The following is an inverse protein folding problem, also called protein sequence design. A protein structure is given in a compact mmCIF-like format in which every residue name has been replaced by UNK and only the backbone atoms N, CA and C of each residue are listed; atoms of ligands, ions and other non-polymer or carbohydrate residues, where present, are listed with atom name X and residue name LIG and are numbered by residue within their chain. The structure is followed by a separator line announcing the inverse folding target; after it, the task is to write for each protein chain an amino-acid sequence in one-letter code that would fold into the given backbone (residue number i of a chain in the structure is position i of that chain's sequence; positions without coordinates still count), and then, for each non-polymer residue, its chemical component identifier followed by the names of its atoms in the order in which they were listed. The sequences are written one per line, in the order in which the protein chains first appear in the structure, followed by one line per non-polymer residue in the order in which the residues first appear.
data_IF_870130440006
#
_entry.id   IF_870130440006
#
_cell.length_a   1.000
_cell.length_b   1.000
_cell.length_c   1.000
_cell.angle_alpha   90.00
_cell.angle_beta   90.00
_cell.angle_gamma   90.00
#
_symmetry.space_group_name_H-M   'P 1'
#
loop_
_entity.id
_entity.type
_entity.pdbx_description
1 polymer ?
#
# COMPACT_ATOMS: atom_id res chain seq x y z
N UNK A 1 3.46 -17.01 -6.80
CA UNK A 1 2.56 -17.08 -5.39
C UNK A 1 1.13 -17.30 -6.46
N UNK A 2 0.22 -17.86 -5.67
CA UNK A 2 -1.20 -17.73 -6.06
C UNK A 2 -1.78 -16.33 -6.05
N UNK A 3 -2.09 -16.08 -7.28
CA UNK A 3 -2.75 -14.60 -7.23
C UNK A 3 -4.05 -14.40 -6.45
N UNK A 4 -4.11 -14.09 -5.06
CA UNK A 4 -5.68 -13.57 -4.86
C UNK A 4 -6.56 -12.48 -5.68
N UNK A 5 -7.70 -12.11 -5.24
CA UNK A 5 -8.66 -11.23 -6.07
C UNK A 5 -8.29 -9.79 -5.67
N UNK A 6 -7.59 -10.11 -4.29
CA UNK A 6 -7.06 -8.99 -3.97
C UNK A 6 -5.98 -8.18 -4.32
N UNK A 7 -5.14 -9.11 -4.93
CA UNK A 7 -3.83 -8.58 -5.82
C UNK A 7 -4.42 -8.56 -6.72
N UNK A 8 -5.44 -8.33 -7.82
CA UNK A 8 -5.86 -8.38 -9.10
C UNK A 8 -6.40 -6.89 -8.67
N UNK A 9 -6.71 -6.72 -7.87
CA UNK A 9 -7.54 -4.94 -8.08
C UNK A 9 -6.37 -3.97 -7.70
N UNK A 10 -5.26 -4.53 -6.54
CA UNK A 10 -4.44 -3.27 -6.86
C UNK A 10 -3.82 -3.43 -8.21
N UNK A 11 -3.15 -4.85 -8.89
CA UNK A 11 -2.49 -4.49 -10.49
C UNK A 11 -3.68 -3.80 -11.22
N UNK A 12 -4.61 -3.89 -11.16
CA UNK A 12 -5.75 -3.33 -12.18
C UNK A 12 -5.59 -1.86 -12.49
N UNK A 13 -4.97 -1.18 -10.67
CA UNK A 13 -5.25 0.06 -10.55
C UNK A 13 -3.91 0.49 -10.30
N UNK A 14 -3.17 0.08 -10.71
CA UNK A 14 -1.61 0.37 -10.43
C UNK A 14 -1.64 1.57 -11.78
N UNK A 15 -1.20 2.91 -11.73
CA UNK A 15 -0.79 3.80 -13.00
C UNK A 15 0.49 3.67 -13.62
N UNK A 16 0.76 3.24 -15.38
CA UNK A 16 1.84 3.35 -15.77
C UNK A 16 3.12 4.05 -15.56
N UNK A 17 2.20 5.65 -15.39
CA UNK A 17 3.36 6.76 -15.01
C UNK A 17 4.08 6.37 -13.18
N UNK A 18 3.42 5.49 -12.20
CA UNK A 18 3.64 5.08 -10.95
C UNK A 18 4.90 4.11 -11.34
N UNK A 19 4.70 2.91 -11.61
CA UNK A 19 5.80 2.38 -12.35
C UNK A 19 7.15 3.07 -12.83
N UNK A 20 7.10 3.67 -13.55
CA UNK A 20 8.15 4.41 -14.35
C UNK A 20 8.91 5.12 -12.74
N UNK A 21 8.37 5.65 -12.45
CA UNK A 21 8.85 6.44 -11.05
C UNK A 21 9.31 5.79 -10.14
N UNK A 22 8.62 4.36 -9.67
CA UNK A 22 9.37 3.80 -9.19
C UNK A 22 10.50 2.95 -9.53
N UNK A 23 10.39 2.17 -11.20
CA UNK A 23 11.66 1.55 -11.75
C UNK A 23 12.90 2.83 -11.69
N UNK A 24 12.80 4.16 -12.42
CA UNK A 24 13.91 5.33 -11.75
C UNK A 24 14.40 4.76 -10.58
N UNK A 25 13.61 5.42 -9.32
CA UNK A 25 13.96 5.73 -7.82
C UNK A 25 14.66 4.29 -7.45
N UNK A 26 14.30 3.31 -8.06
CA UNK A 26 14.83 1.81 -7.58
C UNK A 26 16.22 1.59 -8.49
N UNK A 27 17.08 2.34 -9.72
CA UNK A 27 17.67 2.76 -9.94
C UNK A 27 17.78 1.87 -11.48
N UNK A 28 16.83 1.26 -12.07
CA UNK A 28 16.20 1.42 -13.40
C UNK A 28 16.53 2.34 -14.32
N UNK A 29 16.86 1.87 -15.83
CA UNK A 29 16.94 2.84 -16.64
C UNK A 29 16.62 2.08 -17.64
N UNK A 30 15.97 3.07 -18.48
CA UNK A 30 14.77 2.91 -19.48
C UNK A 30 16.00 2.59 -21.53
N UNK A 31 15.79 1.55 -21.62
CA UNK A 31 16.19 1.26 -22.73
C UNK A 31 15.86 1.02 -24.04
N UNK A 32 14.97 1.70 -24.34
CA UNK A 32 14.05 2.50 -25.28
C UNK A 32 12.82 1.43 -25.36
N UNK A 33 12.30 1.70 -26.77
CA UNK A 33 10.72 1.35 -26.63
C UNK A 33 10.45 0.27 -27.73
N UNK A 34 9.48 -0.61 -27.37
CA UNK A 34 9.00 -1.65 -27.86
C UNK A 34 7.29 -1.43 -28.61
N UNK A 35 7.67 -1.29 -30.07
CA UNK A 35 6.00 -1.77 -30.81
C UNK A 35 5.19 -0.26 -30.60
N UNK A 36 5.74 0.85 -29.89
CA UNK A 36 5.11 1.98 -29.69
C UNK A 36 4.47 1.71 -28.69
N UNK A 37 3.95 0.82 -27.85
CA UNK A 37 3.23 0.79 -26.69
C UNK A 37 3.71 0.30 -25.58
N UNK A 38 5.16 -0.09 -25.58
CA UNK A 38 5.63 -0.42 -23.89
C UNK A 38 7.19 0.02 -24.37
N UNK A 39 7.84 0.57 -23.45
CA UNK A 39 9.07 0.59 -23.13
C UNK A 39 9.93 -1.00 -22.49
N UNK A 40 10.94 -0.98 -22.00
CA UNK A 40 12.27 -1.53 -22.09
C UNK A 40 12.66 -0.81 -20.65
N UNK A 41 12.77 -1.66 -19.69
CA UNK A 41 13.77 -1.18 -18.63
C UNK A 41 14.58 -2.41 -18.42
N UNK A 42 15.93 -1.88 -17.78
CA UNK A 42 17.09 -2.70 -17.97
C UNK A 42 17.69 -2.14 -15.90
N UNK A 43 17.96 -3.63 -15.02
CA UNK A 43 18.70 -3.39 -13.91
C UNK A 43 19.64 -4.51 -14.25
N UNK A 44 21.28 -3.74 -13.80
CA UNK A 44 21.89 -4.98 -13.67
C UNK A 44 22.09 -5.47 -12.15
N UNK A 45 22.63 -6.31 -11.70
CA UNK A 45 22.58 -6.76 -10.51
C UNK A 45 23.76 -7.63 -9.94
N UNK A 46 24.38 -7.69 -9.42
CA UNK A 46 26.40 -7.88 -9.26
C UNK A 46 26.13 -9.19 -9.58
N UNK A 47 25.11 -9.74 -8.55
CA UNK A 47 25.55 -11.46 -8.24
C UNK A 47 24.30 -12.16 -9.25
N UNK A 48 23.43 -11.65 -9.70
CA UNK A 48 22.16 -12.54 -10.22
C UNK A 48 21.75 -11.68 -11.95
N UNK A 49 22.71 -10.96 -12.10
CA UNK A 49 23.15 -10.54 -14.15
C UNK A 49 22.06 -9.11 -14.25
N UNK A 50 21.48 -9.39 -15.22
CA UNK A 50 20.69 -8.53 -15.72
C UNK A 50 19.22 -8.43 -15.51
N UNK A 51 18.35 -7.68 -15.23
CA UNK A 51 16.84 -7.87 -15.29
C UNK A 51 16.30 -6.99 -16.52
N UNK A 52 15.05 -7.58 -17.24
CA UNK A 52 14.47 -7.12 -17.96
C UNK A 52 13.08 -6.39 -17.49
N UNK A 53 12.52 -5.44 -17.55
CA UNK A 53 10.84 -5.17 -17.28
C UNK A 53 10.69 -4.42 -19.08
N UNK A 54 9.57 -5.16 -19.53
CA UNK A 54 8.47 -4.70 -20.27
C UNK A 54 7.47 -3.99 -20.15
N UNK A 55 7.00 -2.84 -19.71
CA UNK A 55 6.55 -1.70 -19.02
C UNK A 55 5.66 -0.84 -19.95
N UNK A 56 4.32 -1.43 -20.40
CA UNK A 56 3.31 -0.85 -21.41
C UNK A 56 2.91 0.64 -20.67
N UNK A 57 3.35 1.17 -21.96
CA UNK A 57 2.77 3.20 -21.93
C UNK A 57 1.48 3.09 -21.33
N UNK A 58 0.31 2.70 -21.72
CA UNK A 58 -0.57 2.28 -21.27
C UNK A 58 -1.72 1.65 -20.61
N UNK A 59 -2.90 1.72 -20.35
CA UNK A 59 -3.91 0.45 -19.78
C UNK A 59 -4.59 -0.13 -20.70
N UNK A 60 -4.46 0.77 -21.58
CA UNK A 60 -5.51 -0.04 -22.64
C UNK A 60 -4.77 -1.01 -23.67
N UNK A 61 -3.91 -1.65 -23.54
CA UNK A 61 -3.56 -2.72 -23.83
C UNK A 61 -4.27 -3.78 -23.44
N UNK A 62 -4.86 -5.12 -24.56
CA UNK A 62 -5.28 -6.64 -23.61
C UNK A 62 -4.64 -6.97 -22.67
N UNK A 63 -3.17 -7.25 -22.93
CA UNK A 63 -2.38 -8.14 -21.96
C UNK A 63 -1.87 -6.88 -20.75
N UNK A 64 -2.43 -6.06 -20.45
CA UNK A 64 -1.74 -4.91 -19.27
C UNK A 64 -1.47 -5.70 -17.66
N UNK A 65 -2.77 -6.54 -17.91
CA UNK A 65 -2.59 -6.92 -16.12
C UNK A 65 -1.37 -8.44 -16.14
N UNK A 66 -1.49 -9.03 -17.18
CA UNK A 66 -0.11 -10.29 -17.19
C UNK A 66 1.40 -9.17 -17.35
N UNK A 67 1.39 -8.13 -17.41
CA UNK A 67 2.44 -7.63 -18.04
C UNK A 67 2.60 -7.14 -16.87
N UNK A 68 1.54 -6.13 -16.08
CA UNK A 68 1.98 -5.61 -14.76
C UNK A 68 2.63 -6.74 -13.59
N UNK A 69 1.85 -7.72 -13.89
CA UNK A 69 2.26 -9.28 -13.02
C UNK A 69 3.79 -9.60 -12.97
N UNK A 70 4.00 -9.56 -14.49
CA UNK A 70 5.27 -9.93 -14.96
C UNK A 70 6.68 -8.88 -14.35
N UNK A 71 6.21 -7.94 -14.47
CA UNK A 71 6.86 -6.45 -14.07
C UNK A 71 7.45 -6.51 -12.17
N UNK A 72 6.27 -6.83 -11.90
CA UNK A 72 6.00 -6.94 -10.19
C UNK A 72 6.35 -8.28 -9.94
N UNK A 73 7.25 -9.40 -9.99
CA UNK A 73 7.70 -10.40 -9.93
C UNK A 73 9.12 -10.23 -10.63
N UNK A 74 9.13 -9.41 -11.41
CA UNK A 74 11.19 -9.27 -11.71
C UNK A 74 11.68 -8.15 -10.88
N UNK A 75 10.68 -7.28 -10.33
CA UNK A 75 10.96 -6.31 -9.34
C UNK A 75 11.51 -6.94 -8.04
N UNK A 76 10.29 -7.70 -7.48
CA UNK A 76 9.93 -8.74 -6.40
C UNK A 76 11.86 -9.73 -6.55
N UNK A 77 11.65 -10.30 -7.71
CA UNK A 77 13.44 -11.13 -7.32
C UNK A 77 15.10 -9.85 -7.49
N UNK A 78 14.31 -8.80 -8.51
CA UNK A 78 15.78 -7.84 -8.38
C UNK A 78 16.11 -7.17 -7.05
N UNK A 79 14.72 -7.08 -6.50
CA UNK A 79 15.12 -6.23 -4.94
C UNK A 79 15.53 -6.92 -3.72
N UNK A 80 14.97 -8.79 -4.20
CA UNK A 80 15.25 -9.58 -3.00
C UNK A 80 13.46 -9.63 -2.01
N UNK A 81 12.78 -8.83 -2.19
CA UNK A 81 11.62 -8.60 -1.71
C UNK A 81 10.38 -9.87 -2.45
N UNK A 82 9.35 -9.57 -1.50
CA UNK A 82 7.83 -10.30 -1.92
C UNK A 82 7.07 -9.57 -2.73
N UNK A 83 6.68 -10.28 -3.33
CA UNK A 83 5.46 -9.36 -4.87
C UNK A 83 4.36 -8.67 -4.02
N UNK A 84 4.09 -9.14 -2.18
CA UNK A 84 3.36 -8.35 -1.94
C UNK A 84 3.64 -6.97 -1.27
N UNK A 85 5.16 -7.07 -0.98
CA UNK A 85 5.99 -5.61 -0.58
C UNK A 85 6.08 -4.82 -1.69
N UNK A 86 6.26 -5.71 -2.65
CA UNK A 86 6.60 -4.45 -3.88
C UNK A 86 5.25 -4.20 -4.27
N UNK A 87 3.71 -4.57 -4.34
CA UNK A 87 2.65 -4.13 -4.50
C UNK A 87 1.95 -3.39 -3.62
N UNK A 88 2.61 -3.54 -2.02
CA UNK A 88 2.02 -2.40 -1.02
C UNK A 88 2.45 -0.88 -1.87
N UNK A 89 3.50 -0.95 -2.20
CA UNK A 89 4.40 1.09 -2.45
C UNK A 89 3.38 1.34 -3.30
N UNK A 90 2.62 0.41 -4.28
CA UNK A 90 1.31 0.82 -5.18
C UNK A 90 0.07 0.84 -5.00
N UNK A 91 -0.19 1.03 -3.34
CA UNK A 91 -1.98 0.88 -2.71
C UNK A 91 -2.00 2.79 -2.64
N UNK A 92 -3.27 3.16 -3.34
CA UNK A 92 -3.31 4.52 -3.65
C UNK A 92 -4.85 3.81 -2.97
N UNK A 93 -5.90 3.13 -3.18
CA UNK A 93 -6.81 2.70 -2.33
C UNK A 93 -7.18 1.19 -1.84
N UNK A 94 -7.62 1.35 -1.09
CA UNK A 94 -7.64 -0.16 -0.56
C UNK A 94 -9.27 -0.41 0.15
N UNK A 95 -10.09 -1.04 -0.13
CA UNK A 95 -11.30 -0.65 0.63
C UNK A 95 -11.68 -2.24 1.15
N UNK A 96 -12.83 -1.49 2.81
CA UNK A 96 -13.04 -2.79 3.96
C UNK A 96 -11.88 -3.62 4.50
N UNK A 97 -10.23 -2.50 3.89
CA UNK A 97 -9.34 -3.06 5.19
C UNK A 97 -9.61 -3.35 6.49
N UNK A 98 -9.34 -4.88 6.54
CA UNK A 98 -8.99 -4.59 8.46
C UNK A 98 -7.69 -5.00 8.86
N UNK A 99 -7.66 -3.81 9.98
CA UNK A 99 -6.16 -3.67 10.44
C UNK A 99 -6.62 -4.58 11.56
N UNK A 100 -5.07 -4.06 12.34
CA UNK A 100 -4.93 -4.72 13.64
C UNK A 100 -3.86 -4.14 13.82
N UNK A 101 -3.54 -3.83 15.42
CA UNK A 101 -2.59 -2.71 15.50
C UNK A 101 -3.02 -1.98 16.65
N UNK A 102 -1.72 -1.03 16.62
CA UNK A 102 -1.60 0.09 18.29
C UNK A 102 -1.85 1.24 17.96
N UNK A 103 -2.64 1.76 18.42
CA UNK A 103 -2.91 3.16 18.73
C UNK A 103 -1.69 4.37 19.36
N UNK A 104 -0.39 4.95 18.40
CA UNK A 104 0.56 5.45 18.57
C UNK A 104 0.67 7.02 18.78
N UNK A 105 -0.25 7.54 18.58
CA UNK A 105 -0.91 9.12 18.36
C UNK A 105 -2.31 9.48 18.76
N UNK A 106 -2.69 10.35 20.09
CA UNK A 106 -4.09 10.80 19.54
C UNK A 106 -4.14 12.44 19.69
N UNK A 107 -4.40 13.24 18.87
CA UNK A 107 -4.45 14.66 18.47
C UNK A 107 -6.09 14.76 19.87
N UNK A 108 -6.08 15.96 20.36
CA UNK A 108 -6.73 16.16 20.87
C UNK A 108 -7.82 16.77 20.56
N UNK A 109 -8.88 16.52 21.29
CA UNK A 109 -10.13 16.57 20.42
C UNK A 109 -11.05 17.67 20.36
N UNK A 110 -11.54 17.79 19.05
CA UNK A 110 -12.48 19.01 18.53
C UNK A 110 -13.22 19.91 19.70
N UNK A 111 -13.12 21.21 19.62
CA UNK A 111 -14.20 21.51 20.74
C UNK A 111 -15.68 21.34 20.89
N UNK A 112 -16.41 21.11 19.47
CA UNK A 112 -17.87 20.51 19.64
C UNK A 112 -18.09 19.26 19.88
N UNK A 113 -16.91 18.31 19.57
CA UNK A 113 -17.48 16.64 19.61
C UNK A 113 -16.30 15.84 19.70
N UNK A 114 -16.51 14.63 20.82
CA UNK A 114 -16.00 13.78 21.01
C UNK A 114 -15.08 13.03 19.47
N UNK A 115 -14.48 13.93 19.07
CA UNK A 115 -13.65 13.64 17.75
C UNK A 115 -12.08 13.68 17.67
N UNK A 116 -11.31 13.34 17.07
CA UNK A 116 -10.15 13.35 16.54
C UNK A 116 -9.39 12.52 16.16
N UNK A 117 -8.21 13.03 15.41
CA UNK A 117 -7.18 11.95 14.65
C UNK A 117 -6.68 11.58 15.48
N UNK A 118 -6.28 10.39 15.03
CA UNK A 118 -5.38 9.05 16.05
C UNK A 118 -4.99 8.63 14.63
N UNK A 119 -3.30 8.26 15.00
CA UNK A 119 -2.52 7.61 14.40
C UNK A 119 -2.06 5.86 14.70
N UNK A 120 -2.42 5.16 13.85
CA UNK A 120 -2.57 3.56 14.24
C UNK A 120 -1.57 3.07 13.54
N UNK A 121 -0.31 2.22 14.15
CA UNK A 121 0.59 1.32 13.62
C UNK A 121 0.29 0.11 13.40
N UNK A 122 0.28 -0.57 12.37
CA UNK A 122 0.14 -1.65 11.59
C UNK A 122 1.00 -2.32 10.72
N UNK A 123 0.90 -3.86 10.83
CA UNK A 123 1.26 -4.19 9.64
C UNK A 123 0.45 -3.86 8.44
N UNK A 124 0.65 -3.93 6.82
CA UNK A 124 -0.33 -4.00 5.85
C UNK A 124 1.09 -4.23 4.86
N UNK A 125 0.50 -5.43 4.29
CA UNK A 125 1.22 -6.08 3.31
C UNK A 125 2.18 -6.49 3.46
N UNK A 126 3.11 -7.06 4.64
CA UNK A 126 4.45 -7.17 5.63
C UNK A 126 4.95 -5.82 5.99
N UNK A 127 4.46 -4.44 5.35
CA UNK A 127 5.43 -3.34 6.03
C UNK A 127 4.29 -2.83 7.13
N UNK A 128 5.13 -2.71 8.30
CA UNK A 128 4.89 -1.53 9.64
C UNK A 128 4.65 -0.05 8.95
N UNK A 129 2.99 0.39 8.37
CA UNK A 129 2.59 1.59 8.24
C UNK A 129 1.75 2.55 9.41
N UNK A 130 2.54 3.41 9.33
CA UNK A 130 2.08 4.32 10.24
C UNK A 130 0.57 5.33 8.87
N UNK A 131 -1.11 5.18 9.80
CA UNK A 131 -2.53 4.79 9.17
C UNK A 131 -2.91 6.15 10.13
N UNK A 132 -3.53 7.30 9.65
CA UNK A 132 -4.14 8.28 10.46
C UNK A 132 -5.66 7.59 10.37
N UNK A 133 -6.24 7.86 11.01
CA UNK A 133 -7.88 8.22 11.31
C UNK A 133 -8.91 9.06 11.73
N UNK A 134 -9.83 9.15 11.28
CA UNK A 134 -10.54 10.11 12.24
C UNK A 134 -11.78 9.37 12.93
N UNK A 135 -11.67 9.32 14.03
CA UNK A 135 -13.01 8.75 14.82
C UNK A 135 -13.71 9.34 15.55
N UNK A 136 -14.46 9.19 16.15
CA UNK A 136 -16.04 9.67 16.32
C UNK A 136 -16.44 8.80 18.02
N UNK A 137 -16.93 10.19 18.68
CA UNK A 137 -17.90 9.64 20.04
C UNK A 137 -17.12 8.03 20.63
N UNK A 138 -18.00 7.17 20.44
CA UNK A 138 -17.27 5.91 21.39
C UNK A 138 -16.01 5.52 20.87
N UNK A 139 -16.06 5.29 19.09
CA UNK A 139 -14.10 5.13 18.77
C UNK A 139 -13.25 5.81 19.74
N UNK A 140 -14.04 7.28 19.43
CA UNK A 140 -12.16 7.87 19.90
C UNK A 140 -12.25 7.56 21.05
N UNK A 141 -13.20 7.53 22.63
CA UNK A 141 -12.98 7.13 23.83
C UNK A 141 -11.88 5.49 24.10
N UNK A 142 -12.52 4.51 23.13
CA UNK A 142 -11.92 3.48 22.93
C UNK A 142 -10.49 3.39 22.56
N UNK A 143 -10.17 4.52 21.59
CA UNK A 143 -8.50 4.80 20.82
C UNK A 143 -7.92 5.30 22.16
N UNK A 144 -8.47 6.30 22.78
CA UNK A 144 -7.78 6.60 24.26
C UNK A 144 -7.30 6.12 25.25
N UNK A 145 -8.22 4.72 25.60
CA UNK A 145 -7.89 3.68 26.12
C UNK A 145 -6.85 2.67 25.81
N UNK A 146 -6.99 2.02 24.39
CA UNK A 146 -5.64 1.34 23.93
C UNK A 146 -4.99 1.90 23.85
N UNK A 147 -4.37 3.20 23.44
CA UNK A 147 -3.59 4.29 23.95
C UNK A 147 -3.05 4.11 25.13
N UNK A 148 -3.66 4.47 26.29
CA UNK A 148 -3.07 4.69 27.20
C UNK A 148 -2.52 3.05 28.04
N UNK A 149 -3.39 2.31 28.01
CA UNK A 149 -2.89 0.63 28.20
C UNK A 149 -2.16 -0.01 27.38
N UNK A 150 -2.01 0.70 26.17
CA UNK A 150 -1.30 0.15 25.88
C UNK A 150 -1.84 -1.24 24.58
N UNK A 151 -3.05 -1.17 24.56
CA UNK A 151 -3.96 -2.25 23.75
C UNK A 151 -3.97 -2.70 22.40
N UNK A 152 -3.37 -3.65 22.15
CA UNK A 152 -4.19 -3.81 20.53
C UNK A 152 -5.41 -3.62 20.08
N UNK A 153 -5.80 -3.00 18.95
CA UNK A 153 -6.78 -2.45 18.04
C UNK A 153 -7.34 -3.23 17.29
N UNK A 154 -8.62 -3.76 16.97
CA UNK A 154 -8.75 -3.97 15.49
C UNK A 154 -9.53 -2.87 15.17
N UNK A 155 -9.78 -2.11 13.88
CA UNK A 155 -10.30 -1.44 12.52
C UNK A 155 -10.84 -2.12 11.67
N UNK A 156 -11.85 -1.13 10.63
CA UNK A 156 -12.00 -1.93 9.64
C UNK A 156 -12.43 -0.70 8.92
N UNK A 157 -12.11 -0.09 7.74
CA UNK A 157 -12.52 0.78 6.31
C UNK A 157 -11.64 0.87 5.50
N UNK A 158 -11.16 2.28 4.41
CA UNK A 158 -11.17 2.11 3.20
C UNK A 158 -9.49 2.76 3.62
N UNK A 159 -8.90 2.03 2.99
CA UNK A 159 -7.30 2.54 3.24
C UNK A 159 -6.99 3.49 1.96
N UNK A 160 -6.76 4.98 2.26
CA UNK A 160 -6.34 5.67 1.35
C UNK A 160 -4.68 5.94 1.19
N UNK A 161 -3.79 6.41 0.07
CA UNK A 161 -2.80 7.15 0.39
C UNK A 161 -2.83 8.48 0.00
N UNK A 162 -2.34 9.59 0.80
CA UNK A 162 -3.40 10.92 0.69
C UNK A 162 -1.38 11.46 0.96
N UNK A 163 -0.95 12.53 0.32
CA UNK A 163 0.27 12.74 -0.30
C UNK A 163 1.04 12.12 0.66
N UNK A 164 1.49 10.89 0.28
CA UNK A 164 2.50 9.96 1.14
C UNK A 164 2.33 9.37 2.70
N UNK A 165 0.93 9.83 3.04
CA UNK A 165 0.54 9.52 4.75
C UNK A 165 -0.70 8.53 4.25
N UNK A 166 -0.75 6.88 4.40
CA UNK A 166 -1.89 6.67 4.88
C UNK A 166 -3.24 7.09 5.48
N UNK A 167 -4.55 6.97 5.11
CA UNK A 167 -5.22 7.71 5.86
C UNK A 167 -6.51 6.13 5.63
N UNK A 168 -7.26 6.22 6.53
CA UNK A 168 -8.31 5.16 6.84
C UNK A 168 -9.53 5.96 6.63
N UNK A 169 -10.42 5.90 5.60
CA UNK A 169 -11.43 6.59 5.78
C UNK A 169 -12.87 5.15 6.40
N UNK A 170 -13.78 5.56 6.64
CA UNK A 170 -14.77 5.16 7.29
C UNK A 170 -14.63 4.40 7.65
N UNK A 171 -14.29 4.30 8.85
CA UNK A 171 -13.33 3.60 9.87
C UNK A 171 -14.63 3.06 10.74
N UNK A 172 -14.91 1.91 11.02
CA UNK A 172 -15.55 0.93 11.64
C UNK A 172 -15.01 -0.37 12.11
N UNK A 173 -16.33 -0.92 12.87
CA UNK A 173 -15.73 -2.24 14.05
C UNK A 173 -14.43 -2.04 14.49
N UNK A 174 -14.14 -0.76 15.06
CA UNK A 174 -13.06 -0.16 15.53
C UNK A 174 -13.59 -0.83 17.39
N UNK A 175 -12.66 -1.92 17.59
CA UNK A 175 -12.45 -2.40 19.24
C UNK A 175 -11.13 -2.59 19.26
N UNK A 176 -11.16 -3.03 20.46
CA UNK A 176 -9.77 -3.31 21.84
C UNK A 176 -9.87 -5.00 21.56
N UNK A 177 -8.93 -4.94 21.26
CA UNK A 177 -8.75 -6.77 21.02
C UNK A 177 -8.46 -7.46 22.50
N UNK A 178 -9.37 -8.26 22.98
CA UNK A 178 -9.35 -8.73 24.43
C UNK A 178 -8.22 -9.76 23.85
N UNK A 179 -7.14 -9.91 24.67
CA UNK A 179 -6.18 -10.97 24.68
C UNK A 179 -6.34 -12.16 25.81
#
# INVERSE_FOLDING_TARGET
MKVTVEDAQIIKNIEPQELRDYLQSHGWYEDGQFLHNATIWHKQVVEEGEFEILLPNTKNVRDYIPRIREAIETLAASENLSQLEILSDFINNYPNLKLQGFVTQIATPHEYQLSGEITIVCPVFDKLRKIKAELKDHNYILAIIAYQERLPIVCMGDLFKENDIFVLKSPRVFQIENI
#
